data_IF_288895827454
#
_entry.id   IF_288895827454
#
_cell.length_a   1.000
_cell.length_b   1.000
_cell.length_c   1.000
_cell.angle_alpha   90.00
_cell.angle_beta   90.00
_cell.angle_gamma   90.00
#
_symmetry.space_group_name_H-M   'P 1'
#
loop_
_entity.id
_entity.type
_entity.pdbx_description
1 polymer ?
#
# COMPACT_ATOMS: atom_id res chain seq x y z
N UNK A 1 6.21 10.15 6.13
CA UNK A 1 5.47 9.28 6.93
C UNK A 1 5.36 7.88 6.11
N UNK A 2 5.88 6.66 6.72
CA UNK A 2 5.88 5.38 5.97
C UNK A 2 5.14 4.53 6.94
N UNK A 3 4.09 4.37 6.29
CA UNK A 3 3.15 2.88 7.04
C UNK A 3 2.99 1.53 6.00
N UNK A 4 3.33 0.05 7.03
CA UNK A 4 3.13 -0.27 6.68
C UNK A 4 2.12 -1.45 7.37
N UNK A 5 0.59 -1.79 6.56
CA UNK A 5 -0.55 -1.83 7.06
C UNK A 5 -0.56 -3.62 6.86
N UNK A 6 -0.38 -4.57 7.78
CA UNK A 6 -0.34 -5.82 7.73
C UNK A 6 -1.74 -6.57 8.05
N UNK A 7 -2.13 -7.79 7.66
CA UNK A 7 -3.48 -8.37 8.00
C UNK A 7 -3.90 -9.77 7.01
N UNK A 8 -4.75 -10.67 7.70
CA UNK A 8 -5.36 -12.17 7.19
C UNK A 8 -6.18 -11.50 5.53
N UNK A 9 -7.02 -12.17 5.21
CA UNK A 9 -8.25 -11.81 4.61
C UNK A 9 -9.30 -11.26 5.42
N UNK A 10 -9.91 -10.47 4.91
CA UNK A 10 -11.47 -9.42 5.58
C UNK A 10 -10.61 -9.37 7.09
N UNK A 11 -9.52 -8.57 7.26
CA UNK A 11 -9.33 -8.26 8.49
C UNK A 11 -8.98 -6.58 8.81
N UNK A 12 -9.97 -5.91 8.02
CA UNK A 12 -9.87 -4.76 7.88
C UNK A 12 -8.69 -3.62 7.16
N UNK A 13 -7.81 -3.99 7.26
CA UNK A 13 -6.34 -3.58 7.12
C UNK A 13 -7.00 -2.48 5.73
N UNK A 14 -7.71 -2.62 4.42
CA UNK A 14 -7.66 -1.87 3.68
C UNK A 14 -8.48 -0.82 4.27
N UNK A 15 -9.26 -0.95 5.10
CA UNK A 15 -10.19 -0.01 5.42
C UNK A 15 -9.72 0.92 6.27
N UNK A 16 -8.80 0.60 7.47
CA UNK A 16 -7.71 0.99 8.12
C UNK A 16 -6.57 1.79 7.42
N UNK A 17 -6.19 2.00 6.43
CA UNK A 17 -5.05 1.89 5.59
C UNK A 17 -5.91 3.02 4.77
N UNK A 18 -6.70 3.29 4.27
CA UNK A 18 -7.74 3.80 3.94
C UNK A 18 -7.68 5.35 4.87
N UNK A 19 -8.59 4.93 6.11
CA UNK A 19 -8.67 5.92 6.86
C UNK A 19 -7.26 7.03 7.16
N UNK A 20 -5.99 5.60 7.72
CA UNK A 20 -4.82 6.45 8.08
C UNK A 20 -3.85 7.34 6.56
N UNK A 21 -4.56 7.23 5.61
CA UNK A 21 -3.82 7.83 4.62
C UNK A 21 -5.09 9.43 4.23
N UNK A 22 -5.90 9.20 4.75
CA UNK A 22 -6.92 10.51 4.61
C UNK A 22 -6.16 11.37 5.66
N UNK A 23 -6.45 10.48 6.93
CA UNK A 23 -5.94 11.31 8.26
C UNK A 23 -4.59 12.38 7.65
N UNK A 24 -3.58 11.42 7.13
CA UNK A 24 -2.29 11.67 7.16
C UNK A 24 -2.06 12.95 6.19
N UNK A 25 -3.01 13.29 4.83
CA UNK A 25 -3.19 13.40 4.21
C UNK A 25 -3.91 14.92 4.55
N UNK A 26 -4.88 15.17 5.43
CA UNK A 26 -5.41 16.11 6.08
C UNK A 26 -4.75 17.30 6.83
N UNK A 27 -3.81 16.42 7.58
CA UNK A 27 -2.94 16.89 8.82
C UNK A 27 -1.94 17.56 7.97
N UNK A 28 -1.48 17.42 7.03
CA UNK A 28 -0.75 18.45 5.55
C UNK A 28 -1.56 19.26 5.38
N UNK A 29 -2.93 19.98 5.46
CA UNK A 29 -4.06 20.90 4.45
C UNK A 29 -3.91 21.45 6.40
N UNK A 30 -4.18 21.00 7.53
CA UNK A 30 -4.00 21.77 8.94
C UNK A 30 -3.11 22.22 9.29
N UNK A 31 -1.47 22.50 9.43
CA UNK A 31 -0.62 23.08 10.03
C UNK A 31 -1.09 23.10 10.92
N UNK A 32 -1.34 23.08 12.88
CA UNK A 32 -1.16 22.59 13.98
C UNK A 32 -0.90 24.39 14.06
N UNK A 33 -2.17 25.09 14.45
CA UNK A 33 -1.99 26.64 14.35
C UNK A 33 -0.64 27.17 14.85
N UNK A 34 0.27 27.84 14.82
CA UNK A 34 1.64 28.19 15.99
C UNK A 34 2.05 29.01 14.85
N UNK A 35 1.70 30.94 14.62
CA UNK A 35 2.54 31.44 14.23
C UNK A 35 3.21 31.07 12.87
N UNK A 36 2.62 32.27 11.55
CA UNK A 36 3.83 32.68 11.09
C UNK A 36 2.17 33.77 10.19
N UNK A 37 2.83 34.88 10.36
CA UNK A 37 1.98 35.91 9.45
C UNK A 37 3.14 35.95 7.84
N UNK A 38 1.93 35.11 6.63
CA UNK A 38 1.80 35.34 5.44
C UNK A 38 1.13 34.35 4.82
N UNK A 39 0.20 34.30 4.07
CA UNK A 39 -0.76 33.94 3.35
C UNK A 39 0.76 33.26 2.18
N UNK A 40 1.29 32.00 2.59
CA UNK A 40 1.79 31.27 1.44
C UNK A 40 0.63 30.12 0.97
N UNK A 41 0.11 30.13 0.13
CA UNK A 41 -0.76 28.94 -0.56
C UNK A 41 0.47 27.76 -0.21
N UNK A 42 0.27 27.33 0.50
CA UNK A 42 1.41 25.95 0.41
C UNK A 42 0.33 25.06 -0.98
N UNK A 43 0.52 24.60 -1.62
CA UNK A 43 -0.05 23.72 -2.67
C UNK A 43 -0.55 22.44 -1.96
N UNK A 44 -1.62 22.26 -1.83
CA UNK A 44 -2.50 20.67 -1.01
C UNK A 44 -1.81 19.87 -1.67
N UNK A 45 -1.56 18.75 -1.03
CA UNK A 45 -0.67 17.36 -1.30
C UNK A 45 -2.14 16.81 -1.87
N UNK A 46 -2.25 16.09 -3.01
CA UNK A 46 -3.44 15.22 -3.46
C UNK A 46 -3.15 13.89 -2.56
N UNK A 47 -4.48 13.17 -2.65
CA UNK A 47 -4.46 11.64 -1.72
C UNK A 47 -4.74 10.90 -3.35
N UNK A 48 -3.76 9.93 -3.52
CA UNK A 48 -3.73 8.91 -4.49
C UNK A 48 -3.92 7.74 -3.69
N UNK A 49 -4.63 6.82 -4.43
CA UNK A 49 -5.06 5.15 -4.29
C UNK A 49 -4.35 4.32 -5.41
N UNK A 50 -3.29 3.72 -5.51
CA UNK A 50 -2.69 3.01 -6.44
C UNK A 50 -2.97 1.67 -6.17
N UNK A 51 -4.00 1.18 -7.42
CA UNK A 51 -4.77 0.16 -7.32
C UNK A 51 -3.66 -1.21 -8.02
N UNK A 52 -3.50 -2.02 -7.52
CA UNK A 52 -2.44 -3.27 -8.28
C UNK A 52 -2.97 -4.26 -8.86
N UNK A 53 -4.66 -4.47 -8.58
CA UNK A 53 -4.88 -5.89 -8.21
C UNK A 53 -5.27 -5.61 -10.29
N UNK A 54 -5.05 -7.21 -10.62
CA UNK A 54 -5.41 -7.10 -12.13
C UNK A 54 -6.94 -8.17 -11.72
N UNK A 55 -7.71 -8.04 -12.12
CA UNK A 55 -8.66 -8.60 -12.21
C UNK A 55 -8.67 -9.84 -13.43
N UNK A 56 -8.93 -11.08 -13.19
CA UNK A 56 -8.25 -12.38 -13.75
C UNK A 56 -9.83 -13.29 -14.06
N UNK A 57 -11.25 -12.48 -13.38
CA UNK A 57 -11.91 -13.02 -13.22
C UNK A 57 -13.60 -12.38 -13.01
N UNK A 58 -14.70 -13.03 -13.00
CA UNK A 58 -15.70 -11.94 -12.52
C UNK A 58 -16.03 -11.50 -10.79
N UNK A 59 -15.23 -12.88 -10.21
CA UNK A 59 -15.18 -12.32 -8.65
C UNK A 59 -13.87 -11.05 -8.46
N UNK A 60 -12.96 -11.35 -8.99
CA UNK A 60 -12.30 -9.94 -8.95
C UNK A 60 -12.73 -8.86 -9.58
N UNK A 61 -13.45 -8.42 -10.39
CA UNK A 61 -14.16 -7.39 -11.01
C UNK A 61 -15.16 -6.89 -9.98
N UNK A 62 -15.74 -7.90 -9.23
CA UNK A 62 -16.96 -7.77 -8.27
C UNK A 62 -15.98 -6.76 -6.90
N UNK A 63 -14.56 -7.32 -6.49
CA UNK A 63 -13.93 -6.82 -5.39
C UNK A 63 -13.82 -5.38 -5.83
N UNK A 64 -12.87 -5.16 -7.49
CA UNK A 64 -12.81 -4.04 -7.09
C UNK A 64 -13.50 -3.20 -7.70
N UNK A 65 -15.22 -3.87 -7.84
CA UNK A 65 -16.35 -2.60 -7.45
C UNK A 65 -17.09 -2.47 -6.31
N UNK A 66 -16.57 -3.31 -5.44
CA UNK A 66 -16.78 -2.99 -3.86
C UNK A 66 -15.65 -2.09 -3.39
N UNK A 67 -14.34 -2.25 -3.56
CA UNK A 67 -13.56 -1.53 -3.18
C UNK A 67 -13.49 -0.17 -3.84
N UNK A 68 -14.29 0.30 -4.53
CA UNK A 68 -14.73 1.23 -5.77
C UNK A 68 -15.28 1.99 -4.20
N UNK A 69 -16.55 0.92 -4.52
CA UNK A 69 -17.81 1.85 -3.48
C UNK A 69 -16.86 1.91 -2.02
N UNK A 70 -17.08 1.45 -1.22
CA UNK A 70 -15.96 1.51 0.18
C UNK A 70 -15.14 3.32 0.08
N UNK A 71 -14.21 3.44 -1.28
CA UNK A 71 -13.56 4.64 -0.97
C UNK A 71 -14.37 6.02 -1.85
N UNK A 72 -15.58 5.68 -1.63
CA UNK A 72 -16.16 6.88 -2.16
C UNK A 72 -16.29 7.52 -1.07
N UNK A 73 -16.18 9.29 -1.43
CA UNK A 73 -16.36 9.99 0.16
C UNK A 73 -15.12 10.56 0.39
N UNK A 74 -14.12 9.03 0.44
CA UNK A 74 -12.50 9.57 0.84
C UNK A 74 -11.76 10.86 0.60
N UNK A 75 -11.48 11.06 -1.09
CA UNK A 75 -11.02 12.05 -2.23
C UNK A 75 -10.36 11.69 -2.66
N UNK A 76 -9.91 10.11 -2.96
CA UNK A 76 -8.85 9.64 -3.64
C UNK A 76 -8.70 9.94 -4.60
N UNK A 77 -7.79 10.24 -5.74
CA UNK A 77 -7.33 10.04 -7.23
C UNK A 77 -6.73 8.32 -7.82
N UNK A 78 -7.22 7.54 -7.66
CA UNK A 78 -7.30 6.49 -7.95
C UNK A 78 -6.26 6.49 -9.24
N UNK A 79 -4.73 5.68 -9.17
CA UNK A 79 -3.94 5.34 -10.65
C UNK A 79 -4.02 3.55 -10.57
N UNK A 80 -4.75 2.90 -11.04
CA UNK A 80 -4.58 1.78 -12.11
C UNK A 80 -3.00 1.32 -12.42
N UNK A 81 -2.16 0.92 -11.95
CA UNK A 81 -1.38 0.40 -11.98
C UNK A 81 -0.67 -1.32 -11.37
N UNK A 82 -0.39 -1.86 -12.03
CA UNK A 82 -0.30 -3.55 -11.58
C UNK A 82 0.75 -3.86 -12.15
N UNK A 83 2.17 -3.22 -11.94
CA UNK A 83 3.21 -3.85 -12.36
C UNK A 83 4.19 -2.44 -12.25
N UNK A 84 3.82 -1.10 -12.72
CA UNK A 84 5.19 -0.38 -13.33
C UNK A 84 4.92 0.70 -12.34
N UNK A 85 5.67 0.32 -11.06
CA UNK A 85 5.69 1.35 -9.72
C UNK A 85 6.45 2.76 -10.18
N UNK A 86 7.57 2.80 -10.95
CA UNK A 86 8.06 3.69 -11.56
C UNK A 86 7.31 4.96 -12.39
N UNK A 87 6.10 4.45 -12.92
CA UNK A 87 5.15 5.06 -13.42
C UNK A 87 4.37 5.85 -12.65
N UNK A 88 3.78 5.23 -11.81
CA UNK A 88 2.87 6.03 -10.22
C UNK A 88 4.40 6.83 -9.95
N UNK A 89 4.86 7.18 -9.51
CA UNK A 89 6.35 7.80 -8.96
C UNK A 89 5.93 9.24 -9.77
N UNK A 90 6.35 8.69 -11.13
CA UNK A 90 6.46 10.08 -11.84
C UNK A 90 5.28 11.14 -12.37
N UNK A 91 3.85 10.40 -11.56
CA UNK A 91 2.90 11.01 -11.55
C UNK A 91 2.33 12.05 -9.78
N UNK A 92 3.31 11.80 -9.09
CA UNK A 92 3.16 11.86 -7.91
C UNK A 92 4.37 13.53 -7.69
N UNK A 93 3.78 14.02 -6.79
CA UNK A 93 4.59 14.96 -6.08
C UNK A 93 4.88 14.65 -4.72
N UNK A 94 5.93 15.74 -4.13
CA UNK A 94 6.74 15.72 -2.62
C UNK A 94 5.63 15.84 -1.86
N UNK A 95 4.45 16.76 -1.59
CA UNK A 95 3.90 16.87 -0.97
C UNK A 95 2.61 16.00 -0.63
N UNK A 96 2.41 14.87 -2.04
CA UNK A 96 1.28 14.40 -2.25
C UNK A 96 1.71 12.82 -0.63
N UNK A 97 0.54 12.32 -0.62
CA UNK A 97 -0.19 11.15 0.25
C UNK A 97 -0.50 10.11 -0.56
N UNK A 98 0.49 9.17 -0.97
CA UNK A 98 0.13 7.40 -1.27
C UNK A 98 -0.41 6.57 -0.88
N UNK A 99 -1.57 5.75 -0.85
CA UNK A 99 -1.92 4.48 -0.36
C UNK A 99 -1.70 3.52 -1.68
N UNK A 100 -1.00 2.31 -1.51
CA UNK A 100 -0.79 1.66 -2.49
C UNK A 100 -1.39 0.05 -1.94
N UNK A 101 -2.40 -0.50 -2.59
CA UNK A 101 -3.30 -1.80 -2.17
C UNK A 101 -3.54 -2.51 -3.37
N UNK A 102 -2.15 -3.91 -3.62
CA UNK A 102 -1.52 -4.06 -2.43
C UNK A 102 -0.09 -4.95 -2.59
N UNK A 103 0.72 -5.09 -1.66
CA UNK A 103 1.83 -5.69 -2.26
C UNK A 103 1.45 -7.07 -2.76
N UNK A 104 0.76 -7.44 -2.26
CA UNK A 104 0.34 -9.31 -2.92
C UNK A 104 0.14 -9.62 -4.06
N UNK A 105 -0.98 -8.56 -4.52
CA UNK A 105 -1.39 -8.26 -6.07
C UNK A 105 -0.37 -7.62 -6.82
N UNK A 106 1.07 -7.08 -6.21
CA UNK A 106 2.05 -6.74 -6.72
C UNK A 106 2.90 -7.79 -6.84
N UNK A 107 2.56 -8.62 -6.37
CA UNK A 107 3.95 -9.55 -6.18
C UNK A 107 3.57 -10.42 -7.13
N UNK A 108 1.94 -11.46 -7.05
CA UNK A 108 1.23 -12.23 -8.14
C UNK A 108 1.23 -11.64 -9.60
N UNK A 109 1.36 -10.75 -9.75
CA UNK A 109 1.38 -9.61 -10.83
C UNK A 109 2.99 -10.09 -11.70
N UNK A 110 3.97 -9.80 -11.01
CA UNK A 110 5.38 -9.24 -11.30
C UNK A 110 5.68 -11.19 -11.46
N UNK A 111 5.16 -12.15 -10.12
CA UNK A 111 5.60 -13.21 -10.61
C UNK A 111 4.77 -14.50 -11.68
N UNK A 112 3.78 -14.07 -12.06
CA UNK A 112 3.04 -15.11 -13.15
C UNK A 112 2.46 -13.46 -14.04
N UNK A 113 3.42 -13.30 -15.24
CA UNK A 113 3.13 -12.69 -16.59
C UNK A 113 2.90 -13.10 -17.44
N UNK A 114 1.65 -13.09 -17.94
CA UNK A 114 1.45 -13.66 -19.86
C UNK A 114 1.29 -15.47 -19.51
N UNK A 115 2.55 -16.26 -19.32
CA UNK A 115 2.51 -17.62 -19.85
C UNK A 115 3.60 -18.18 -18.93
N UNK A 116 4.41 -16.96 -17.91
CA UNK A 116 5.88 -17.48 -17.76
C UNK A 116 5.79 -17.11 -15.83
N UNK A 117 6.84 -17.49 -15.49
CA UNK A 117 6.68 -17.89 -13.43
C UNK A 117 8.21 -17.49 -13.91
N UNK A 118 8.20 -16.46 -13.28
CA UNK A 118 9.50 -15.52 -12.59
C UNK A 118 9.69 -15.42 -10.63
N UNK A 119 10.93 -15.86 -10.70
CA UNK A 119 11.15 -15.70 -9.26
C UNK A 119 11.92 -14.45 -8.85
N UNK A 120 12.04 -14.54 -7.65
CA UNK A 120 12.80 -13.30 -6.98
C UNK A 120 12.95 -12.11 -7.47
N UNK A 121 11.33 -11.62 -7.50
CA UNK A 121 11.09 -10.70 -8.05
C UNK A 121 10.63 -9.40 -6.61
N UNK A 122 11.36 -9.46 -5.45
CA UNK A 122 11.30 -8.79 -4.40
C UNK A 122 12.07 -7.53 -4.63
N UNK A 123 13.08 -7.83 -5.30
CA UNK A 123 13.91 -6.89 -5.60
C UNK A 123 13.49 -5.29 -6.59
N UNK A 124 12.95 -6.00 -7.71
CA UNK A 124 12.69 -5.36 -8.99
C UNK A 124 11.04 -4.49 -7.94
N UNK A 125 9.97 -4.61 -7.22
CA UNK A 125 9.11 -4.56 -6.53
C UNK A 125 9.22 -3.19 -5.74
N UNK A 126 10.48 -3.61 -4.97
CA UNK A 126 11.05 -2.53 -3.55
C UNK A 126 11.28 -1.47 -4.31
N UNK A 127 12.46 -1.44 -5.27
CA UNK A 127 13.06 -0.45 -6.30
C UNK A 127 11.67 0.57 -6.59
N UNK A 128 10.80 0.22 -7.05
CA UNK A 128 9.75 0.94 -7.51
C UNK A 128 8.61 1.59 -6.66
N UNK A 129 8.99 0.74 -5.43
CA UNK A 129 7.96 1.27 -4.13
C UNK A 129 8.99 2.35 -3.83
N UNK A 130 10.12 2.18 -3.37
CA UNK A 130 11.12 3.64 -3.12
C UNK A 130 11.23 4.89 -3.84
N UNK A 131 11.05 4.27 -5.11
CA UNK A 131 10.92 5.80 -5.95
C UNK A 131 9.08 6.48 -5.41
N UNK A 132 8.69 5.82 -5.11
CA UNK A 132 7.64 6.20 -4.58
C UNK A 132 7.67 6.88 -3.21
N UNK A 133 8.28 6.27 -2.57
CA UNK A 133 8.39 7.04 -1.15
C UNK A 133 9.26 7.79 -1.02
N UNK A 134 10.30 7.77 -1.95
CA UNK A 134 11.57 9.05 -2.14
C UNK A 134 10.36 10.46 -2.72
N UNK A 135 9.52 10.09 -3.60
CA UNK A 135 8.95 11.30 -4.42
C UNK A 135 7.40 11.62 -3.87
N UNK A 136 6.84 11.60 -2.73
CA UNK A 136 5.98 11.61 -1.79
C UNK A 136 6.20 11.96 0.04
N UNK A 137 5.08 12.64 0.42
CA UNK A 137 5.23 12.76 1.94
C UNK A 137 5.17 11.82 2.99
N UNK A 138 3.55 11.17 2.12
CA UNK A 138 3.31 9.75 3.20
C UNK A 138 3.23 8.41 2.28
N UNK A 139 3.65 7.36 2.83
CA UNK A 139 3.10 6.26 1.93
C UNK A 139 2.94 5.20 2.66
N UNK A 140 1.29 4.74 2.32
CA UNK A 140 0.88 4.01 3.32
C UNK A 140 0.61 2.58 2.10
N UNK A 141 0.91 1.35 2.87
CA UNK A 141 1.69 0.14 2.40
C UNK A 141 0.84 -0.65 2.82
N UNK A 142 -0.20 -1.80 1.77
CA UNK A 142 -1.14 -2.76 2.13
C UNK A 142 -0.15 -4.19 1.79
N UNK A 143 -0.70 -5.05 2.76
CA UNK A 143 0.02 -6.31 1.95
C UNK A 143 -0.86 -7.24 3.27
N UNK A 144 -0.92 -8.80 2.46
CA UNK A 144 -1.18 -9.82 3.50
C UNK A 144 -0.46 -10.71 4.23
N UNK A 145 -0.28 -11.15 5.32
CA UNK A 145 0.05 -12.04 5.73
C UNK A 145 -0.72 -12.85 5.88
N UNK A 146 0.26 -14.39 4.51
CA UNK A 146 -0.75 -15.59 4.43
C UNK A 146 0.44 -17.03 5.28
N UNK A 147 1.26 -16.66 6.21
CA UNK A 147 2.40 -17.87 6.36
C UNK A 147 2.06 -18.13 7.78
N UNK A 148 1.06 -18.51 8.61
CA UNK A 148 0.92 -18.75 10.06
C UNK A 148 0.16 -20.48 10.48
N UNK A 149 0.46 -21.30 8.65
CA UNK A 149 0.19 -22.58 9.29
C UNK A 149 1.18 -23.44 8.92
N UNK A 150 1.42 -24.70 8.61
CA UNK A 150 2.25 -26.30 9.01
C UNK A 150 1.89 -26.66 7.68
N UNK A 151 1.47 -26.32 6.53
CA UNK A 151 0.82 -26.73 5.33
C UNK A 151 2.48 -26.65 4.61
N UNK A 152 2.68 -28.07 3.78
CA UNK A 152 3.77 -27.64 2.74
C UNK A 152 2.78 -27.60 1.73
N UNK A 153 2.91 -26.47 0.59
CA UNK A 153 2.63 -26.09 -0.68
C UNK A 153 3.26 -26.32 -1.86
N UNK A 154 3.19 -26.08 -2.91
CA UNK A 154 3.79 -26.45 -4.41
C UNK A 154 4.86 -25.57 -4.53
N UNK A 155 5.57 -25.85 -5.08
CA UNK A 155 6.64 -24.65 -5.42
C UNK A 155 6.44 -23.33 -5.92
N UNK A 156 5.75 -23.27 -6.72
CA UNK A 156 4.62 -22.08 -6.83
C UNK A 156 4.22 -21.03 -5.58
N UNK A 157 3.76 -22.09 -4.87
CA UNK A 157 2.90 -21.69 -3.76
C UNK A 157 3.89 -20.89 -2.74
N UNK A 158 5.29 -22.06 -2.39
CA UNK A 158 6.22 -21.85 -1.73
C UNK A 158 7.38 -20.29 -1.88
N UNK A 159 7.20 -20.16 -2.97
CA UNK A 159 7.88 -19.18 -3.84
C UNK A 159 7.54 -17.79 -3.50
N UNK A 160 6.11 -17.87 -3.59
CA UNK A 160 5.10 -16.67 -3.98
C UNK A 160 5.02 -16.31 -2.43
N UNK A 161 4.70 -17.05 -1.42
CA UNK A 161 5.11 -17.01 0.25
C UNK A 161 6.54 -16.36 0.27
N UNK A 162 7.17 -16.70 0.05
CA UNK A 162 8.70 -16.34 0.17
C UNK A 162 8.89 -14.86 0.03
N UNK A 163 8.67 -14.33 -1.67
CA UNK A 163 8.19 -13.21 -2.33
C UNK A 163 7.94 -12.12 -1.48
N UNK A 164 6.41 -12.40 -0.56
CA UNK A 164 5.82 -11.68 -0.03
C UNK A 164 6.33 -11.58 1.35
N UNK A 165 7.11 -12.31 1.88
CA UNK A 165 7.99 -12.45 3.68
C UNK A 165 8.84 -11.33 3.26
N UNK A 166 10.09 -11.34 2.23
CA UNK A 166 11.37 -10.48 1.52
C UNK A 166 10.78 -9.33 1.49
N UNK A 167 9.30 -9.25 0.13
CA UNK A 167 8.99 -7.52 0.42
C UNK A 167 8.78 -6.90 1.72
N UNK A 168 7.83 -7.94 3.12
CA UNK A 168 7.41 -7.24 3.97
C UNK A 168 8.28 -7.22 5.01
N UNK A 169 9.35 -8.13 4.76
CA UNK A 169 10.46 -7.67 5.81
C UNK A 169 11.58 -6.76 5.43
N UNK A 170 11.69 -6.07 4.04
CA UNK A 170 12.67 -5.17 3.50
C UNK A 170 11.68 -3.86 4.07
N UNK A 171 10.34 -4.28 3.59
CA UNK A 171 9.46 -2.48 4.08
C UNK A 171 9.33 -2.13 5.84
N UNK A 172 8.86 -2.96 6.39
CA UNK A 172 8.69 -2.77 7.63
C UNK A 172 10.58 -2.51 8.66
N UNK A 173 11.64 -2.36 7.58
CA UNK A 173 12.40 -2.15 8.02
C UNK A 173 12.73 -0.57 8.05
N UNK A 174 12.06 -0.26 6.79
CA UNK A 174 12.28 1.27 6.60
C UNK A 174 11.00 1.71 6.97
N UNK A 175 9.90 1.60 7.17
CA UNK A 175 8.24 2.09 7.67
C UNK A 175 8.79 2.78 9.09
N UNK A 176 8.36 3.97 9.37
CA UNK A 176 8.39 4.69 10.62
C UNK A 176 7.23 4.20 11.57
N UNK A 177 5.91 2.87 10.85
CA UNK A 177 4.90 2.71 11.66
C UNK A 177 4.33 1.48 10.99
N UNK A 178 4.58 0.09 11.54
CA UNK A 178 3.75 -1.09 11.06
C UNK A 178 2.90 -1.84 11.93
N UNK A 179 1.71 -1.75 11.56
CA UNK A 179 0.43 -2.10 11.71
C UNK A 179 -0.11 -3.36 11.15
N UNK A 180 -0.22 -4.40 12.08
CA UNK A 180 -1.48 -5.89 11.76
C UNK A 180 -2.50 -5.89 12.28
N UNK A 181 -3.47 -5.44 11.28
CA UNK A 181 -4.81 -5.60 11.62
C UNK A 181 -5.43 -7.39 11.43
N UNK A 182 -5.98 -7.60 12.78
CA UNK A 182 -6.08 -9.10 13.51
C UNK A 182 -7.28 -8.83 14.55
N UNK A 183 -8.59 -9.91 13.95
CA UNK A 183 -9.60 -9.79 14.42
C UNK A 183 -10.38 -8.50 15.34
N UNK A 184 -10.74 -7.71 14.08
CA UNK A 184 -10.87 -6.24 14.74
C UNK A 184 -10.02 -5.45 15.73
N UNK A 185 -8.84 -5.81 15.72
CA UNK A 185 -7.88 -4.97 16.34
C UNK A 185 -6.96 -4.88 15.65
N UNK A 186 -6.38 -3.44 16.07
CA UNK A 186 -4.85 -2.73 15.97
C UNK A 186 -3.93 -2.68 16.14
N UNK A 187 -3.18 -3.71 15.78
CA UNK A 187 -1.60 -4.13 16.79
C UNK A 187 -0.42 -3.21 16.12
N UNK A 188 0.50 -2.38 17.13
CA UNK A 188 1.33 -1.54 16.17
C UNK A 188 2.62 -2.53 16.87
N UNK A 189 3.57 -3.18 15.90
CA UNK A 189 4.74 -3.44 16.13
C UNK A 189 5.67 -2.56 15.99
N UNK A 190 5.38 -1.86 15.03
CA UNK A 190 6.61 -0.66 15.08
C UNK A 190 6.07 0.93 15.51
N UNK A 191 6.57 1.83 15.58
CA UNK A 191 5.87 3.11 16.04
C UNK A 191 4.56 3.37 16.78
N UNK A 192 3.85 4.47 16.53
CA UNK A 192 2.67 4.59 17.84
C UNK A 192 1.71 5.36 16.67
N UNK A 193 0.41 5.81 17.27
CA UNK A 193 -0.84 5.64 16.81
C UNK A 193 -0.52 7.40 16.47
N UNK A 194 -0.78 8.12 15.81
CA UNK A 194 -1.00 9.56 15.06
C UNK A 194 -2.09 9.76 15.23
#
# INVERSE_FOLDING_TARGET
MIALVVGGAKSGKSMFAQNLSKSLNESLKNPISGQLDGEIEREVGKLYYVATMNPYDLEDLKRIENHLREREGYGFNTIEETLNMSKVSSLIKEEDTVLIDSITSLVTNYMFRGKEFYKDVSDDILSGILEIINNSKNVVIVSDYLFSDSIQYDCYTENFRKEIGVVNRKLAKIADTVVECSYGNIIYHKGKVI
#
